data_IF_280796321211
#
_entry.id   IF_280796321211
#
_cell.length_a   1.000
_cell.length_b   1.000
_cell.length_c   1.000
_cell.angle_alpha   90.00
_cell.angle_beta   90.00
_cell.angle_gamma   90.00
#
_symmetry.space_group_name_H-M   'P 1'
#
loop_
_entity.id
_entity.type
_entity.pdbx_description
1 polymer ?
#
# COMPACT_ATOMS: atom_id res chain seq x y z
N UNK A 1 -25.37 18.80 48.78
CA UNK A 1 -25.94 18.19 47.40
C UNK A 1 -24.47 18.78 46.61
N UNK A 2 -23.46 17.14 46.43
CA UNK A 2 -21.94 17.40 46.06
C UNK A 2 -22.62 16.96 44.77
N UNK A 3 -21.69 18.05 43.85
CA UNK A 3 -21.67 17.85 42.62
C UNK A 3 -20.27 17.36 42.09
N UNK A 4 -20.92 16.14 41.57
CA UNK A 4 -19.98 15.54 40.88
C UNK A 4 -19.48 15.63 39.31
N UNK A 5 -18.33 16.31 39.41
CA UNK A 5 -18.00 16.62 37.68
C UNK A 5 -17.55 15.40 37.55
N UNK A 6 -17.99 15.62 36.12
CA UNK A 6 -17.55 14.45 35.56
C UNK A 6 -16.66 14.71 34.14
N UNK A 7 -15.06 14.26 34.44
CA UNK A 7 -13.74 14.66 33.37
C UNK A 7 -14.42 13.87 32.43
N UNK A 8 -14.80 14.91 31.19
CA UNK A 8 -15.04 13.85 29.39
C UNK A 8 -13.04 13.80 29.15
N UNK A 9 -12.48 12.93 29.16
CA UNK A 9 -11.61 12.62 28.76
C UNK A 9 -11.54 12.40 27.04
N UNK A 10 -11.17 13.86 26.47
CA UNK A 10 -11.44 13.96 24.90
C UNK A 10 -10.27 13.55 24.48
N UNK A 11 -10.36 12.25 23.88
CA UNK A 11 -9.40 11.60 23.09
C UNK A 11 -9.40 12.06 21.88
N UNK A 12 -7.79 12.22 21.24
CA UNK A 12 -8.03 12.85 19.98
C UNK A 12 -8.73 11.87 19.02
N UNK A 13 -9.68 12.40 18.12
CA UNK A 13 -9.97 11.45 16.90
C UNK A 13 -8.83 11.47 16.13
N UNK A 14 -8.06 10.40 15.57
CA UNK A 14 -7.07 10.02 14.69
C UNK A 14 -7.98 9.50 13.63
N UNK A 15 -8.18 10.64 12.60
CA UNK A 15 -8.72 9.97 11.46
C UNK A 15 -7.45 9.25 10.71
N UNK A 16 -7.94 8.15 10.76
CA UNK A 16 -7.39 7.16 10.09
C UNK A 16 -7.54 7.72 8.98
N UNK A 17 -6.44 7.57 7.86
CA UNK A 17 -5.66 7.64 6.64
C UNK A 17 -5.62 6.47 6.23
N UNK A 18 -6.97 6.02 5.20
CA UNK A 18 -6.96 4.88 4.68
C UNK A 18 -6.32 4.67 3.10
N UNK A 19 -4.85 3.79 3.10
CA UNK A 19 -4.30 3.61 2.18
C UNK A 19 -4.90 2.92 0.83
N UNK A 20 -4.91 3.01 -0.51
CA UNK A 20 -5.24 2.83 -1.67
C UNK A 20 -3.73 1.65 -1.99
N UNK A 21 -3.62 0.17 -2.16
CA UNK A 21 -2.81 -0.63 -2.23
C UNK A 21 -3.29 -1.03 -3.55
N UNK A 22 -2.34 -0.89 -4.61
CA UNK A 22 -2.55 -1.88 -6.03
C UNK A 22 -1.13 -3.20 -5.50
N UNK A 23 -1.65 -4.38 -5.58
CA UNK A 23 -0.69 -5.57 -5.43
C UNK A 23 -1.21 -5.43 -7.22
N UNK A 24 0.63 -6.16 -7.47
CA UNK A 24 0.73 -6.51 -9.39
C UNK A 24 1.46 -7.83 -9.21
N UNK A 25 0.32 -9.05 -9.82
CA UNK A 25 0.94 -10.01 -9.99
C UNK A 25 1.86 -10.52 -11.24
N UNK A 26 2.51 -11.30 -11.36
CA UNK A 26 3.15 -11.77 -12.31
C UNK A 26 2.32 -12.45 -13.61
N UNK A 27 1.13 -13.06 -13.52
CA UNK A 27 -0.22 -13.47 -14.74
C UNK A 27 -1.14 -13.23 -14.09
N UNK A 28 -1.97 -13.83 -14.91
CA UNK A 28 -3.96 -13.45 -14.98
C UNK A 28 -4.71 -14.75 -13.45
N UNK A 29 -3.60 -15.17 -12.69
CA UNK A 29 -4.02 -15.92 -12.00
C UNK A 29 -4.51 -15.45 -10.32
N UNK A 30 -3.86 -14.11 -10.93
CA UNK A 30 -3.91 -13.57 -9.48
C UNK A 30 -3.66 -13.77 -7.77
N UNK A 31 -2.96 -14.80 -7.55
CA UNK A 31 -2.12 -15.95 -6.87
C UNK A 31 -0.80 -15.55 -6.88
N UNK A 32 -0.69 -16.44 -5.57
CA UNK A 32 1.20 -15.95 -4.98
C UNK A 32 1.69 -15.12 -4.61
N UNK A 33 3.03 -15.22 -4.65
CA UNK A 33 4.16 -14.19 -4.48
C UNK A 33 3.66 -12.70 -5.19
N UNK A 34 3.25 -11.46 -5.17
CA UNK A 34 3.50 -10.28 -6.16
C UNK A 34 4.44 -9.91 -6.46
N UNK A 35 4.74 -9.36 -7.54
CA UNK A 35 5.99 -8.85 -7.71
C UNK A 35 6.02 -7.69 -7.66
N UNK A 36 4.99 -6.99 -6.58
CA UNK A 36 5.12 -5.32 -6.87
C UNK A 36 3.71 -5.12 -5.52
N UNK A 37 4.33 -4.30 -4.57
CA UNK A 37 2.71 -3.87 -4.15
C UNK A 37 3.16 -2.23 -4.24
N UNK A 38 2.33 -1.28 -4.20
CA UNK A 38 2.29 0.29 -4.70
C UNK A 38 1.48 0.53 -3.72
N UNK A 39 1.48 1.61 -2.91
CA UNK A 39 0.74 1.89 -2.03
C UNK A 39 0.72 3.73 -1.71
N UNK A 40 -0.54 4.10 -1.91
CA UNK A 40 -1.11 6.22 -1.75
C UNK A 40 -2.13 5.75 -0.56
N UNK A 41 -1.45 6.98 -0.34
CA UNK A 41 -3.22 7.80 0.61
C UNK A 41 -4.32 8.44 -0.51
N UNK A 42 -5.38 7.85 0.16
CA UNK A 42 -6.53 7.76 -0.71
C UNK A 42 -7.61 8.25 -0.14
N UNK A 43 -8.49 8.80 -0.09
CA UNK A 43 -9.87 9.56 0.26
C UNK A 43 -10.99 8.68 -0.89
N UNK A 44 -10.70 8.11 -1.76
CA UNK A 44 -11.36 7.43 -2.69
C UNK A 44 -10.70 5.78 -3.26
N UNK A 45 -10.52 4.86 -2.09
CA UNK A 45 -10.22 3.85 -2.36
C UNK A 45 -11.44 3.09 -2.93
N UNK A 46 -10.60 1.94 -3.74
CA UNK A 46 -11.85 0.90 -4.03
C UNK A 46 -11.08 -0.64 -3.76
N UNK A 47 -11.72 -1.54 -3.98
CA UNK A 47 -11.11 -3.02 -4.02
C UNK A 47 -11.33 -3.56 -5.29
N UNK A 48 -10.91 -4.03 -5.68
CA UNK A 48 -10.63 -5.02 -6.95
C UNK A 48 -10.03 -6.67 -6.79
N UNK A 49 -10.36 -7.52 -7.08
CA UNK A 49 -9.87 -8.91 -6.82
C UNK A 49 -8.77 -9.50 -7.94
N UNK A 50 -9.60 -9.35 -9.30
CA UNK A 50 -8.95 -9.47 -10.43
C UNK A 50 -8.67 -8.53 -11.43
N UNK A 51 -8.09 -7.72 -11.93
CA UNK A 51 -8.12 -7.09 -12.93
C UNK A 51 -6.85 -6.77 -13.76
N UNK A 52 -7.22 -6.79 -14.69
CA UNK A 52 -5.91 -6.53 -16.06
C UNK A 52 -6.09 -5.39 -17.04
N UNK A 53 -5.08 -4.92 -17.73
CA UNK A 53 -4.85 -3.79 -18.23
C UNK A 53 -3.79 -3.40 -18.70
N UNK A 54 -3.32 -2.97 -19.60
CA UNK A 54 -2.42 -2.14 -20.42
C UNK A 54 -2.05 -0.67 -19.20
N UNK A 55 -0.62 -1.15 -19.19
CA UNK A 55 -0.10 -0.05 -17.99
C UNK A 55 1.56 0.49 -18.46
N UNK A 56 1.74 1.59 -19.16
CA UNK A 56 2.66 1.94 -19.50
C UNK A 56 3.62 0.78 -20.62
N UNK A 57 2.42 0.87 -21.74
CA UNK A 57 3.11 -0.18 -22.51
C UNK A 57 3.05 -1.85 -22.51
N UNK A 58 2.63 -2.33 -21.24
CA UNK A 58 2.70 -3.59 -21.01
C UNK A 58 1.33 -3.95 -20.05
N UNK A 59 0.99 -5.44 -20.41
CA UNK A 59 -0.12 -5.82 -19.65
C UNK A 59 0.24 -5.99 -18.09
N UNK A 60 -0.44 -5.60 -17.38
CA UNK A 60 0.02 -6.25 -16.32
C UNK A 60 -1.57 -6.78 -15.32
N UNK A 61 -1.49 -7.88 -14.34
CA UNK A 61 -2.78 -8.38 -13.54
C UNK A 61 -2.25 -7.48 -12.60
N UNK A 62 -3.09 -7.09 -11.69
CA UNK A 62 -3.60 -6.44 -10.59
C UNK A 62 -4.77 -6.54 -9.92
N UNK A 63 -4.72 -6.47 -8.64
CA UNK A 63 -5.91 -6.20 -6.96
C UNK A 63 -5.67 -4.92 -6.76
N UNK A 64 -6.38 -4.37 -6.46
CA UNK A 64 -6.59 -3.46 -5.21
C UNK A 64 -7.46 -3.40 -4.24
N UNK A 65 -6.92 -3.09 -3.29
CA UNK A 65 -7.36 -3.07 -1.82
C UNK A 65 -7.41 -1.24 -0.85
N UNK A 66 -8.22 -1.72 -0.13
CA UNK A 66 -8.36 -0.14 0.75
C UNK A 66 -7.87 -1.34 2.64
N UNK A 67 -6.93 0.06 2.75
CA UNK A 67 -6.06 -0.67 3.36
C UNK A 67 -5.91 0.25 4.85
N UNK A 68 -6.52 0.00 5.83
CA UNK A 68 -7.00 0.99 7.19
C UNK A 68 -5.87 0.23 8.10
N UNK A 69 -5.31 -0.59 7.96
CA UNK A 69 -4.12 -1.40 9.10
C UNK A 69 -2.77 -0.53 8.58
N UNK A 70 -1.74 -0.90 9.31
CA UNK A 70 -0.53 -0.73 9.48
C UNK A 70 -0.14 -0.66 7.85
N UNK A 71 0.42 0.39 7.15
CA UNK A 71 0.77 -0.51 5.79
C UNK A 71 1.87 -1.81 5.71
N UNK A 72 3.05 -1.48 6.45
CA UNK A 72 4.36 -2.58 6.81
C UNK A 72 3.38 -3.85 6.75
N UNK A 73 2.58 -3.79 7.81
CA UNK A 73 1.92 -4.75 8.23
C UNK A 73 0.95 -5.85 7.17
N UNK A 74 0.52 -5.27 6.27
CA UNK A 74 -0.07 -5.36 5.01
C UNK A 74 0.64 -5.62 4.22
N UNK A 75 1.42 -5.52 3.72
CA UNK A 75 2.84 -5.36 3.07
C UNK A 75 3.23 -6.74 3.60
N UNK A 76 3.73 -7.38 4.47
CA UNK A 76 3.77 -8.68 5.39
C UNK A 76 3.20 -9.72 4.94
N UNK A 77 1.63 -9.72 5.23
CA UNK A 77 0.47 -10.08 5.17
C UNK A 77 0.97 -10.74 3.56
N UNK A 78 0.76 -9.56 2.60
CA UNK A 78 0.57 -9.45 1.34
C UNK A 78 1.70 -10.63 0.78
N UNK A 79 2.95 -10.25 1.29
CA UNK A 79 4.29 -11.24 0.55
C UNK A 79 4.18 -12.62 1.53
N UNK A 80 3.71 -12.69 2.77
CA UNK A 80 3.52 -13.99 3.49
C UNK A 80 4.66 -15.01 3.68
N UNK A 81 6.14 -13.83 3.68
CA UNK A 81 6.78 -14.34 4.77
C UNK A 81 7.91 -14.58 3.75
N UNK A 82 7.52 -14.28 2.22
CA UNK A 82 8.61 -13.87 1.03
C UNK A 82 9.66 -12.45 1.32
N UNK A 83 10.77 -12.65 0.93
CA UNK A 83 11.72 -11.63 1.39
C UNK A 83 11.36 -10.51 0.05
N UNK A 84 11.64 -9.24 0.90
CA UNK A 84 10.68 -7.98 0.11
C UNK A 84 11.88 -6.90 0.28
N UNK A 85 11.86 -6.06 -0.78
CA UNK A 85 12.38 -4.22 -0.39
C UNK A 85 10.96 -3.38 -0.21
N UNK A 86 10.90 -2.49 0.76
CA UNK A 86 10.21 -1.16 0.45
C UNK A 86 10.72 0.37 0.02
N UNK A 87 10.67 0.73 -0.77
CA UNK A 87 11.14 2.51 -1.02
C UNK A 87 10.15 3.05 -0.51
N UNK A 88 9.92 3.84 0.50
CA UNK A 88 9.17 4.93 0.95
C UNK A 88 9.43 6.54 0.01
N UNK A 89 8.17 6.82 -0.20
CA UNK A 89 8.79 8.08 -0.75
C UNK A 89 7.88 9.62 -0.07
N UNK A 90 8.99 10.14 0.85
CA UNK A 90 8.45 11.11 1.39
C UNK A 90 8.60 12.69 0.85
N UNK A 91 7.63 13.63 0.55
CA UNK A 91 7.41 14.76 -0.08
C UNK A 91 8.59 16.05 0.27
N UNK A 92 8.41 15.60 2.19
CA UNK A 92 9.36 16.37 3.13
C UNK A 92 10.77 16.23 3.64
N UNK A 93 11.54 16.79 4.19
CA UNK A 93 12.45 15.92 5.04
C UNK A 93 11.79 15.57 6.87
N UNK A 94 12.74 14.73 6.92
CA UNK A 94 12.25 13.95 8.26
C UNK A 94 11.51 12.61 8.43
N UNK A 95 11.11 12.23 6.89
CA UNK A 95 10.42 11.45 6.68
C UNK A 95 8.70 11.79 7.14
N UNK A 96 8.67 13.26 6.54
CA UNK A 96 7.07 13.34 6.96
C UNK A 96 6.02 13.54 5.96
N UNK A 97 5.19 13.38 5.44
CA UNK A 97 4.50 13.52 4.05
C UNK A 97 4.50 12.49 3.32
N UNK A 98 4.37 11.32 3.98
CA UNK A 98 4.32 9.82 2.78
C UNK A 98 3.54 10.09 1.71
N UNK A 99 4.32 10.09 0.52
CA UNK A 99 3.36 10.71 -0.56
C UNK A 99 3.07 9.22 -1.28
N UNK A 100 4.10 7.90 -1.51
CA UNK A 100 4.03 6.91 -2.05
C UNK A 100 4.19 5.72 -0.99
N UNK A 101 4.44 4.36 -1.03
CA UNK A 101 4.84 3.23 -0.68
C UNK A 101 5.06 2.05 -1.98
N UNK A 102 6.56 1.82 -2.37
CA UNK A 102 6.21 0.94 -3.10
C UNK A 102 7.38 -0.72 -3.04
N UNK A 103 6.71 -1.14 -2.81
CA UNK A 103 7.62 -2.84 -2.54
C UNK A 103 7.38 -3.69 -3.37
N UNK A 104 8.71 -4.24 -3.53
CA UNK A 104 9.19 -5.23 -4.73
C UNK A 104 9.45 -6.46 -4.19
N UNK A 105 9.22 -7.94 -4.42
CA UNK A 105 9.68 -8.89 -4.70
C UNK A 105 11.31 -9.05 -4.43
N UNK A 106 11.72 -9.07 -3.73
CA UNK A 106 13.91 -9.88 -3.22
C UNK A 106 14.14 -10.53 -4.30
N UNK A 107 13.92 -10.16 -5.86
CA UNK A 107 13.99 -11.55 -6.87
C UNK A 107 15.50 -12.02 -6.98
N UNK A 108 16.53 -11.11 -6.18
CA UNK A 108 17.85 -11.23 -6.47
C UNK A 108 18.17 -10.55 -7.74
N UNK A 109 17.56 -9.66 -8.82
CA UNK A 109 17.74 -9.24 -9.56
C UNK A 109 17.26 -7.48 -9.46
N UNK A 110 18.13 -6.87 -10.58
CA UNK A 110 17.87 -5.18 -10.85
C UNK A 110 16.21 -5.01 -11.16
N UNK A 111 15.22 -4.21 -10.58
CA UNK A 111 14.08 -4.14 -10.83
C UNK A 111 13.95 -2.71 -10.96
N UNK A 112 13.15 -1.94 -11.73
CA UNK A 112 13.19 -0.57 -12.27
C UNK A 112 11.90 0.06 -11.73
N UNK A 113 11.94 1.14 -10.90
CA UNK A 113 10.93 1.60 -9.99
C UNK A 113 9.94 2.91 -11.02
N UNK A 114 9.18 3.08 -10.70
CA UNK A 114 8.03 4.10 -11.23
C UNK A 114 7.45 5.00 -10.12
N UNK A 115 7.65 5.65 -9.89
CA UNK A 115 6.34 6.48 -9.38
C UNK A 115 5.19 6.71 -9.40
N UNK A 116 4.33 5.86 -9.88
CA UNK A 116 2.85 5.29 -9.74
C UNK A 116 2.85 3.17 -9.54
N UNK A 117 1.78 3.18 -9.52
CA UNK A 117 1.82 1.40 -9.46
C UNK A 117 1.64 1.00 -11.27
N UNK A 118 3.00 1.07 -11.40
CA UNK A 118 3.32 0.15 -12.83
C UNK A 118 4.64 -0.40 -12.68
N UNK A 119 4.88 -1.39 -13.32
CA UNK A 119 6.20 -2.06 -13.65
C UNK A 119 6.87 -1.72 -15.08
N UNK A 120 8.01 -1.64 -15.19
CA UNK A 120 8.84 -1.18 -16.56
C UNK A 120 9.97 -2.80 -16.44
N UNK A 121 9.31 -3.73 -17.45
CA UNK A 121 10.00 -4.54 -18.23
C UNK A 121 10.91 -4.40 -18.97
#
# INVERSE_FOLDING_TARGET
MHFMALLALILPVVSATTMSAIVIFSDSQYNGTPVRVFMTESSNCFTSICSEGEYNGGLQYRASDCVDTDRHQYIAQVFNGVSYVTLDHYGQDGCDNLTFSSTYLAAGTCQSSTINATIVV
#
